data_IF_801348199874
#
_entry.id   IF_801348199874
#
_cell.length_a   1.000
_cell.length_b   1.000
_cell.length_c   1.000
_cell.angle_alpha   90.00
_cell.angle_beta   90.00
_cell.angle_gamma   90.00
#
_symmetry.space_group_name_H-M   'P 1'
#
loop_
_entity.id
_entity.type
_entity.pdbx_description
1 polymer ?
#
# COMPACT_ATOMS: atom_id res chain seq x y z
N UNK A 1 -7.15 -5.37 -4.61
CA UNK A 1 -5.80 -4.36 -4.46
C UNK A 1 -4.38 -5.69 -3.52
N UNK A 2 -5.03 -6.23 -2.77
CA UNK A 2 -4.01 -7.54 -1.91
C UNK A 2 -2.97 -8.36 -3.13
N UNK A 3 -3.80 -8.82 -4.62
CA UNK A 3 -3.62 -9.62 -5.62
C UNK A 3 -2.58 -9.00 -6.55
N UNK A 4 -2.79 -8.02 -6.76
CA UNK A 4 -2.01 -6.90 -7.88
C UNK A 4 -0.90 -7.07 -7.22
N UNK A 5 -0.76 -6.01 -5.82
CA UNK A 5 0.79 -6.44 -5.45
C UNK A 5 1.51 -7.93 -5.13
N UNK A 6 0.93 -9.15 -5.11
CA UNK A 6 1.91 -10.39 -5.41
C UNK A 6 2.08 -10.54 -7.07
N UNK A 7 1.49 -9.95 -7.54
CA UNK A 7 1.92 -10.16 -9.12
C UNK A 7 3.10 -9.41 -9.57
N UNK A 8 3.51 -8.62 -8.89
CA UNK A 8 4.61 -7.33 -9.27
C UNK A 8 5.68 -8.20 -8.24
N UNK A 9 5.51 -8.70 -7.08
CA UNK A 9 6.53 -9.50 -6.92
C UNK A 9 6.94 -10.65 -7.54
N UNK A 10 6.25 -11.25 -8.02
CA UNK A 10 6.87 -12.82 -8.29
C UNK A 10 7.38 -12.55 -10.02
N UNK A 11 7.25 -11.38 -10.82
CA UNK A 11 8.25 -11.28 -11.60
C UNK A 11 9.28 -10.68 -11.59
N UNK A 12 10.07 -10.46 -9.95
CA UNK A 12 11.16 -9.55 -9.21
C UNK A 12 11.86 -10.58 -9.28
N UNK A 13 11.74 -11.82 -8.87
CA UNK A 13 12.46 -12.71 -8.65
C UNK A 13 13.55 -13.64 -10.00
N UNK A 14 13.24 -13.41 -11.40
CA UNK A 14 13.78 -13.84 -12.58
C UNK A 14 14.61 -12.17 -13.53
N UNK A 15 14.14 -11.46 -12.85
CA UNK A 15 15.38 -10.19 -13.79
C UNK A 15 16.23 -9.86 -12.79
N UNK A 16 16.87 -10.14 -11.71
CA UNK A 16 17.72 -9.75 -11.29
C UNK A 16 18.60 -11.21 -10.42
N UNK A 17 19.09 -12.59 -11.32
CA UNK A 17 20.02 -13.04 -11.10
C UNK A 17 21.22 -12.37 -11.46
N UNK A 18 22.15 -12.45 -10.08
CA UNK A 18 23.28 -12.31 -9.64
C UNK A 18 24.30 -12.49 -10.76
N UNK A 19 24.96 -11.90 -11.84
CA UNK A 19 26.08 -12.43 -12.17
C UNK A 19 27.42 -12.60 -11.58
N UNK A 20 27.78 -13.54 -11.51
CA UNK A 20 28.80 -13.85 -10.05
C UNK A 20 29.88 -12.69 -9.75
N UNK A 21 30.24 -12.41 -8.21
CA UNK A 21 31.08 -12.71 -7.67
C UNK A 21 31.39 -11.82 -6.30
N UNK A 22 31.55 -12.56 -5.19
CA UNK A 22 32.15 -12.16 -3.67
C UNK A 22 31.05 -11.41 -2.85
N UNK A 23 30.18 -11.92 -2.46
CA UNK A 23 29.12 -11.09 -1.34
C UNK A 23 29.99 -12.22 -0.25
N UNK A 24 31.18 -11.54 0.91
CA UNK A 24 31.53 -11.86 2.14
C UNK A 24 31.56 -10.71 3.12
N UNK A 25 30.39 -11.39 3.97
CA UNK A 25 30.59 -10.13 5.15
C UNK A 25 29.58 -8.72 5.00
N UNK A 26 28.10 -8.93 5.37
CA UNK A 26 27.57 -8.69 6.76
C UNK A 26 26.11 -8.55 7.05
N UNK A 27 25.98 -9.21 8.13
CA UNK A 27 24.89 -9.54 8.90
C UNK A 27 23.95 -8.65 9.01
N UNK A 28 23.18 -7.59 8.51
CA UNK A 28 22.18 -6.58 8.46
C UNK A 28 21.44 -6.90 7.09
N UNK A 29 19.85 -6.35 7.67
CA UNK A 29 18.99 -6.20 6.35
C UNK A 29 19.11 -5.14 5.22
N UNK A 30 20.20 -4.17 5.55
CA UNK A 30 20.83 -2.98 4.82
C UNK A 30 22.60 -2.96 4.67
N UNK A 31 22.90 -4.09 3.62
CA UNK A 31 23.91 -3.81 3.49
C UNK A 31 24.41 -3.10 2.05
N UNK A 32 25.05 -1.79 2.25
CA UNK A 32 25.81 -1.07 1.62
C UNK A 32 27.37 -1.29 1.29
N UNK A 33 27.50 -1.46 0.02
CA UNK A 33 28.37 -1.60 -0.55
C UNK A 33 28.99 -1.43 -2.11
N UNK A 34 30.12 -1.48 -2.45
CA UNK A 34 30.49 -1.54 -4.18
C UNK A 34 31.45 -2.76 -4.67
N UNK A 35 31.00 -3.20 -6.36
CA UNK A 35 31.51 -3.78 -7.01
C UNK A 35 32.24 -3.07 -7.73
N UNK A 36 33.69 -3.57 -8.42
CA UNK A 36 34.14 -3.60 -9.88
C UNK A 36 33.43 -4.00 -11.10
N UNK A 37 33.46 -3.34 -12.18
CA UNK A 37 33.29 -3.46 -13.32
C UNK A 37 33.97 -3.21 -14.26
N UNK A 38 34.30 -3.99 -15.10
CA UNK A 38 34.73 -3.63 -16.75
C UNK A 38 34.20 -3.02 -18.25
N UNK A 39 34.40 -2.59 -19.01
CA UNK A 39 33.76 -1.98 -19.65
C UNK A 39 34.63 -1.76 -21.03
N UNK A 40 34.21 -2.92 -21.93
CA UNK A 40 35.53 -2.47 -23.34
C UNK A 40 35.41 -1.53 -23.77
N UNK A 41 36.37 -0.78 -24.19
CA UNK A 41 36.30 0.31 -25.04
C UNK A 41 37.24 -0.03 -26.15
N UNK A 42 38.46 -0.67 -26.29
CA UNK A 42 39.30 -0.72 -27.69
C UNK A 42 40.17 -2.32 -27.53
N UNK A 43 40.57 -2.98 -28.53
CA UNK A 43 41.49 -3.49 -28.55
C UNK A 43 43.01 -3.31 -28.79
N UNK A 44 44.23 -3.45 -28.01
CA UNK A 44 45.80 -2.91 -28.45
C UNK A 44 46.44 -4.01 -28.64
N UNK A 45 47.49 -3.56 -29.55
CA UNK A 45 48.60 -4.14 -29.67
C UNK A 45 49.37 -4.83 -28.67
N UNK A 46 49.39 -4.54 -27.21
CA UNK A 46 50.41 -5.06 -26.33
C UNK A 46 49.57 -6.60 -26.51
N UNK A 47 50.56 -7.02 -26.33
CA UNK A 47 50.66 -8.97 -25.81
C UNK A 47 51.19 -9.13 -24.63
N UNK A 48 50.74 -10.26 -23.62
CA UNK A 48 51.13 -10.63 -22.61
C UNK A 48 51.18 -12.39 -22.87
N UNK A 49 52.89 -12.59 -22.76
CA UNK A 49 53.20 -13.95 -22.75
C UNK A 49 52.10 -14.94 -23.26
N UNK A 50 52.25 -14.66 -24.98
CA UNK A 50 51.48 -15.48 -25.83
C UNK A 50 50.31 -15.87 -25.64
N UNK A 51 49.08 -14.32 -24.57
CA UNK A 51 48.21 -15.29 -24.24
C UNK A 51 47.12 -14.19 -25.04
N UNK A 52 47.65 -13.47 -26.12
CA UNK A 52 47.45 -12.25 -27.44
C UNK A 52 46.95 -11.14 -26.86
N UNK A 53 46.56 -10.58 -27.69
CA UNK A 53 46.65 -8.77 -27.29
C UNK A 53 45.41 -8.11 -26.15
N UNK A 54 45.88 -8.07 -25.32
CA UNK A 54 45.05 -6.77 -24.46
C UNK A 54 44.11 -5.64 -24.90
N UNK A 55 43.33 -5.83 -23.98
CA UNK A 55 42.12 -4.74 -24.47
C UNK A 55 42.34 -3.52 -23.44
N UNK A 56 42.32 -2.54 -23.83
CA UNK A 56 41.90 -1.34 -22.96
C UNK A 56 40.30 -1.21 -22.24
N UNK A 57 40.18 -1.22 -21.14
CA UNK A 57 38.88 -1.74 -20.62
C UNK A 57 38.61 0.49 -19.85
N UNK A 58 37.37 0.28 -19.40
CA UNK A 58 37.07 1.86 -18.20
C UNK A 58 36.68 0.50 -16.98
N UNK A 59 37.64 1.10 -16.28
CA UNK A 59 37.26 0.48 -15.00
C UNK A 59 36.08 1.60 -13.90
N UNK A 60 35.14 0.34 -13.60
CA UNK A 60 34.05 1.41 -12.76
C UNK A 60 33.73 0.75 -11.48
N UNK A 61 33.66 1.79 -10.89
CA UNK A 61 32.40 1.52 -9.39
C UNK A 61 30.87 1.32 -9.20
N UNK A 62 30.52 0.69 -9.30
CA UNK A 62 29.03 0.33 -9.04
C UNK A 62 28.68 0.62 -7.57
N UNK A 63 27.91 1.36 -7.21
CA UNK A 63 27.44 1.43 -5.36
C UNK A 63 25.84 0.61 -5.77
N UNK A 64 26.09 -0.07 -4.65
CA UNK A 64 24.57 -0.55 -4.22
C UNK A 64 24.62 -0.42 -2.66
N UNK A 65 23.03 -0.33 -2.32
CA UNK A 65 22.17 -0.34 -0.91
C UNK A 65 21.25 -1.67 -1.43
N UNK A 66 21.63 -2.65 -0.63
CA UNK A 66 21.22 -3.94 -0.40
C UNK A 66 21.67 -4.71 -1.99
N UNK A 67 20.55 -4.71 -2.65
CA UNK A 67 20.53 -5.42 -4.16
C UNK A 67 20.20 -4.39 -5.21
N UNK A 68 20.40 -3.26 -4.56
CA UNK A 68 19.71 -2.06 -5.95
C UNK A 68 20.84 -1.01 -6.12
N UNK A 69 21.56 -1.20 -7.31
CA UNK A 69 22.37 -0.44 -7.83
C UNK A 69 22.31 0.89 -7.78
N UNK A 70 22.90 1.69 -6.96
CA UNK A 70 22.41 3.34 -7.10
C UNK A 70 23.10 4.44 -8.35
N UNK A 71 24.14 4.28 -8.05
CA UNK A 71 25.01 4.77 -9.63
C UNK A 71 26.41 4.08 -10.06
N UNK A 72 26.82 4.51 -10.38
CA UNK A 72 28.08 4.25 -11.17
C UNK A 72 28.74 5.29 -11.79
N UNK A 73 30.55 5.13 -10.68
CA UNK A 73 31.39 5.87 -11.49
C UNK A 73 32.73 4.98 -12.12
N UNK A 74 32.89 5.93 -13.18
CA UNK A 74 34.78 5.54 -13.99
C UNK A 74 35.64 5.67 -12.72
N UNK A 75 36.50 5.24 -13.17
CA UNK A 75 37.92 5.20 -11.78
C UNK A 75 38.98 4.85 -12.67
N UNK A 76 39.26 5.12 -14.01
CA UNK A 76 40.36 4.89 -14.96
C UNK A 76 40.51 4.17 -15.89
N UNK A 77 41.01 3.87 -16.73
CA UNK A 77 41.18 2.90 -17.87
C UNK A 77 42.57 1.72 -16.78
N UNK A 78 42.01 0.35 -17.76
CA UNK A 78 43.01 -0.79 -17.20
C UNK A 78 43.57 -1.65 -18.30
N UNK A 79 44.26 -2.56 -18.61
CA UNK A 79 44.33 -3.45 -19.56
C UNK A 79 44.00 -4.45 -18.85
N UNK A 80 43.37 -5.70 -19.87
CA UNK A 80 42.87 -6.65 -19.31
C UNK A 80 42.39 -7.52 -20.13
N UNK A 81 42.69 -8.90 -20.60
CA UNK A 81 42.29 -9.71 -20.71
C UNK A 81 40.95 -10.09 -21.46
N UNK A 82 40.87 -11.07 -22.67
CA UNK A 82 39.35 -11.26 -23.29
C UNK A 82 38.61 -10.22 -23.16
N UNK A 83 38.81 -9.77 -23.99
CA UNK A 83 37.56 -7.93 -24.06
C UNK A 83 37.06 -7.36 -22.43
N UNK A 84 37.79 -7.71 -21.25
CA UNK A 84 37.08 -6.93 -20.32
C UNK A 84 36.92 -7.97 -19.13
N UNK A 85 36.67 -9.09 -19.75
CA UNK A 85 35.99 -10.40 -19.15
C UNK A 85 37.08 -11.38 -17.87
N UNK A 86 38.18 -11.14 -17.93
CA UNK A 86 38.96 -11.31 -16.87
C UNK A 86 39.19 -10.75 -15.60
N UNK A 87 39.03 -11.45 -14.60
CA UNK A 87 39.34 -11.20 -13.12
C UNK A 87 40.53 -10.25 -12.91
N UNK A 88 41.52 -10.16 -13.38
CA UNK A 88 42.49 -10.03 -13.17
C UNK A 88 42.83 -8.61 -14.29
N UNK A 89 43.62 -7.71 -13.99
CA UNK A 89 43.45 -5.96 -14.86
C UNK A 89 45.00 -5.58 -14.24
N UNK A 90 45.28 -4.75 -14.94
CA UNK A 90 46.64 -3.99 -15.03
C UNK A 90 46.51 -2.40 -15.10
N UNK A 91 46.29 -1.91 -13.93
CA UNK A 91 45.42 -0.30 -13.86
C UNK A 91 46.90 0.85 -14.72
N UNK A 92 46.27 1.30 -15.74
CA UNK A 92 47.07 2.01 -16.92
C UNK A 92 46.77 3.63 -16.71
N UNK A 93 47.89 4.15 -16.35
CA UNK A 93 47.89 5.51 -15.69
C UNK A 93 47.93 6.62 -16.96
N UNK A 94 47.35 7.74 -16.57
CA UNK A 94 47.53 8.39 -17.59
C UNK A 94 48.86 9.31 -18.54
N UNK A 95 49.43 8.84 -18.10
CA UNK A 95 51.47 8.89 -18.45
C UNK A 95 51.46 7.50 -19.62
N UNK A 96 50.74 6.42 -18.90
CA UNK A 96 51.05 5.18 -20.10
C UNK A 96 50.07 5.54 -21.22
N UNK A 97 48.81 5.81 -20.66
CA UNK A 97 47.95 6.13 -22.14
C UNK A 97 48.65 7.00 -23.49
N UNK A 98 49.13 8.00 -22.43
CA UNK A 98 49.45 9.23 -23.51
C UNK A 98 50.74 8.37 -24.64
N UNK A 99 51.32 7.88 -24.11
CA UNK A 99 52.69 6.94 -24.63
C UNK A 99 52.33 5.91 -25.50
N UNK A 100 51.27 5.23 -24.97
CA UNK A 100 50.80 3.88 -25.65
C UNK A 100 50.08 4.46 -26.81
N UNK A 101 49.54 5.69 -26.81
CA UNK A 101 48.97 6.60 -28.05
C UNK A 101 50.28 6.41 -29.48
N UNK A 102 50.99 7.29 -28.87
CA UNK A 102 52.36 7.71 -29.33
C UNK A 102 52.86 6.51 -29.75
N UNK A 103 52.89 5.85 -29.25
CA UNK A 103 53.62 4.06 -29.77
C UNK A 103 53.03 3.36 -30.88
N UNK A 104 51.56 3.95 -30.90
CA UNK A 104 50.51 3.33 -31.94
C UNK A 104 50.09 1.83 -31.23
N UNK A 105 50.45 1.49 -30.27
CA UNK A 105 50.18 0.21 -29.53
C UNK A 105 48.56 0.84 -28.96
N UNK A 106 47.89 2.07 -28.74
CA UNK A 106 46.71 2.11 -28.28
C UNK A 106 46.14 3.17 -29.43
N UNK A 107 45.05 2.97 -30.10
CA UNK A 107 44.34 3.78 -30.69
C UNK A 107 44.14 4.86 -30.20
N UNK A 108 44.40 5.44 -31.32
CA UNK A 108 43.92 7.04 -30.89
C UNK A 108 42.89 8.00 -31.00
N UNK A 109 41.51 6.62 -31.47
CA UNK A 109 39.82 6.97 -30.98
C UNK A 109 39.77 6.71 -29.63
N UNK A 110 41.02 6.46 -28.68
CA UNK A 110 40.31 6.40 -27.00
C UNK A 110 40.68 7.50 -26.43
N UNK A 111 39.74 7.81 -25.79
CA UNK A 111 39.47 9.27 -25.10
C UNK A 111 40.57 9.15 -24.00
N UNK A 112 40.96 10.47 -23.86
CA UNK A 112 42.03 10.93 -22.52
C UNK A 112 41.28 10.90 -21.33
N UNK A 113 39.92 10.70 -20.82
CA UNK A 113 39.14 10.96 -19.78
C UNK A 113 38.36 9.76 -20.20
N UNK A 114 38.41 8.98 -19.02
CA UNK A 114 37.22 7.70 -19.39
C UNK A 114 35.83 8.21 -18.07
N UNK A 115 34.72 7.85 -19.73
CA UNK A 115 33.49 8.06 -20.30
C UNK A 115 33.04 6.87 -20.35
N UNK A 116 31.87 6.62 -19.12
CA UNK A 116 30.67 5.61 -19.82
C UNK A 116 29.58 6.20 -20.65
N UNK A 117 29.46 4.95 -21.72
CA UNK A 117 28.63 5.36 -22.54
C UNK A 117 26.76 5.99 -21.77
N UNK A 118 26.00 6.49 -22.31
CA UNK A 118 24.92 6.80 -21.41
C UNK A 118 23.69 5.58 -20.99
N UNK A 119 23.86 4.36 -22.20
CA UNK A 119 23.45 3.00 -21.37
C UNK A 119 24.09 2.23 -20.62
N UNK A 120 25.62 2.39 -20.50
CA UNK A 120 26.29 1.91 -18.98
C UNK A 120 25.38 2.37 -18.04
N UNK A 121 25.73 3.91 -18.09
CA UNK A 121 24.99 4.51 -16.56
C UNK A 121 23.65 4.55 -16.32
N UNK A 122 22.58 4.05 -17.41
CA UNK A 122 21.68 3.37 -17.33
C UNK A 122 21.44 2.02 -16.64
N UNK A 123 21.82 1.34 -16.86
CA UNK A 123 22.25 -0.20 -16.67
C UNK A 123 22.78 0.30 -14.64
N UNK A 124 23.73 0.99 -14.77
CA UNK A 124 23.91 1.67 -13.04
C UNK A 124 22.78 2.05 -12.33
N UNK A 125 21.60 2.79 -12.79
CA UNK A 125 21.30 3.28 -12.12
C UNK A 125 19.69 2.43 -12.05
N UNK A 126 19.39 1.36 -13.12
CA UNK A 126 17.67 1.16 -13.22
C UNK A 126 16.98 0.65 -11.70
N UNK A 127 18.02 0.44 -10.64
CA UNK A 127 17.80 0.58 -9.18
C UNK A 127 16.90 1.96 -8.68
N UNK A 128 17.31 2.45 -9.06
CA UNK A 128 16.74 4.17 -8.54
C UNK A 128 15.49 4.45 -9.43
N UNK A 129 15.42 3.84 -10.66
CA UNK A 129 14.76 4.33 -11.28
C UNK A 129 13.31 3.25 -11.26
N UNK A 130 13.56 2.10 -10.44
CA UNK A 130 12.40 1.15 -10.10
C UNK A 130 11.76 1.93 -8.27
N UNK A 131 13.01 2.39 -7.74
CA UNK A 131 12.21 3.36 -6.53
C UNK A 131 11.48 4.05 -6.53
N UNK A 132 12.03 5.42 -7.58
CA UNK A 132 11.35 6.30 -7.96
C UNK A 132 9.80 6.36 -8.39
N UNK A 133 9.98 5.36 -9.48
CA UNK A 133 8.72 4.17 -10.01
C UNK A 133 7.25 4.35 -8.67
N UNK A 134 7.67 3.71 -7.83
CA UNK A 134 6.94 2.84 -6.48
C UNK A 134 6.76 4.25 -5.46
N UNK A 135 7.70 5.24 -5.60
CA UNK A 135 7.05 6.39 -4.58
C UNK A 135 6.21 6.91 -5.63
N UNK A 136 6.02 7.64 -7.35
CA UNK A 136 5.73 7.97 -7.70
C UNK A 136 3.62 7.41 -7.47
N UNK A 137 4.05 5.98 -8.06
CA UNK A 137 2.46 5.56 -7.91
C UNK A 137 1.65 5.33 -6.65
N UNK A 138 2.67 4.92 -5.16
CA UNK A 138 2.67 5.38 -3.86
C UNK A 138 1.53 6.64 -3.58
N UNK A 139 2.00 8.19 -4.32
CA UNK A 139 1.76 9.26 -4.30
C UNK A 139 0.47 9.19 -5.09
N UNK A 140 0.54 8.56 -6.45
CA UNK A 140 -0.81 8.69 -6.88
C UNK A 140 -1.72 7.97 -6.64
N UNK A 141 -1.78 7.10 -6.03
CA UNK A 141 -2.60 6.44 -5.07
C UNK A 141 -3.24 6.96 -3.93
N UNK A 142 -2.61 7.78 -3.09
CA UNK A 142 -2.65 8.94 -1.98
C UNK A 142 -3.46 9.69 -2.51
N UNK A 143 -3.12 10.47 -3.70
CA UNK A 143 -4.08 11.40 -4.28
C UNK A 143 -5.25 11.16 -4.85
N UNK A 144 -5.58 10.18 -5.75
CA UNK A 144 -6.75 9.31 -5.76
C UNK A 144 -7.78 9.52 -5.00
N UNK A 145 -7.42 8.40 -4.18
CA UNK A 145 -7.89 8.59 -2.76
C UNK A 145 -8.21 9.36 -2.03
N UNK A 146 -7.58 10.70 -2.05
CA UNK A 146 -7.78 12.20 -1.33
C UNK A 146 -8.99 12.76 -2.09
N UNK A 147 -8.96 12.37 -3.48
CA UNK A 147 -10.05 13.38 -4.71
C UNK A 147 -11.74 12.16 -4.28
N UNK A 148 -11.67 11.25 -4.00
CA UNK A 148 -12.61 10.53 -3.65
C UNK A 148 -13.07 10.83 -2.51
N UNK A 149 -12.28 10.83 -1.40
CA UNK A 149 -12.39 11.23 0.28
C UNK A 149 -12.92 12.82 0.00
N UNK A 150 -12.22 13.89 -0.73
CA UNK A 150 -13.15 15.10 -0.85
C UNK A 150 -14.24 15.30 -1.58
N UNK A 151 -14.19 14.60 -3.17
CA UNK A 151 -15.35 14.38 -3.68
C UNK A 151 -17.11 13.66 -2.52
N UNK A 152 -16.51 13.22 -1.51
CA UNK A 152 -17.94 12.28 -0.52
C UNK A 152 -17.80 13.11 0.42
N UNK A 153 -16.92 13.85 1.08
CA UNK A 153 -16.75 14.62 2.52
C UNK A 153 -17.67 16.14 1.51
N UNK A 154 -18.06 16.36 0.67
CA UNK A 154 -18.27 17.38 -0.26
C UNK A 154 -20.21 17.06 -0.11
N UNK A 155 -20.04 16.10 -0.09
CA UNK A 155 -22.42 15.61 0.27
C UNK A 155 -21.71 15.45 1.80
N UNK A 156 -22.68 16.68 2.49
CA UNK A 156 -23.00 15.71 3.57
C UNK A 156 -24.21 14.86 3.54
N UNK A 157 -24.33 13.76 3.75
CA UNK A 157 -25.64 13.51 3.81
C UNK A 157 -27.04 14.12 4.09
N UNK A 158 -27.65 13.61 2.90
CA UNK A 158 -28.98 14.96 3.49
C UNK A 158 -29.82 14.67 4.74
N UNK A 159 -30.38 15.18 5.87
CA UNK A 159 -31.21 14.56 7.00
C UNK A 159 -32.07 13.46 6.79
N UNK A 160 -32.15 13.63 5.00
CA UNK A 160 -33.34 12.76 5.03
C UNK A 160 -32.78 11.29 4.38
N UNK A 161 -31.08 10.98 4.32
CA UNK A 161 -30.47 9.92 3.72
C UNK A 161 -29.98 9.38 5.35
N UNK A 162 -29.69 10.18 6.38
CA UNK A 162 -29.67 9.54 7.54
C UNK A 162 -30.75 8.84 8.03
N UNK A 163 -31.79 9.58 7.97
CA UNK A 163 -33.17 9.20 8.49
C UNK A 163 -33.63 7.91 8.18
N UNK A 164 -33.48 7.85 6.32
CA UNK A 164 -33.84 6.48 6.14
C UNK A 164 -32.62 4.86 6.48
N UNK A 165 -31.60 5.60 6.58
CA UNK A 165 -30.87 4.56 7.24
C UNK A 165 -31.04 3.80 8.32
N UNK A 166 -31.08 4.95 9.05
CA UNK A 166 -31.53 4.70 10.62
C UNK A 166 -32.58 3.43 10.67
N UNK A 167 -33.56 4.39 10.13
CA UNK A 167 -34.85 3.22 10.21
C UNK A 167 -34.48 1.96 9.54
N UNK A 168 -33.63 1.80 8.00
CA UNK A 168 -32.81 0.77 7.51
C UNK A 168 -32.43 -0.25 8.92
N UNK A 169 -31.28 0.29 9.67
CA UNK A 169 -30.81 0.00 10.58
C UNK A 169 -31.41 -0.39 11.99
N UNK A 170 -32.04 0.43 12.33
CA UNK A 170 -33.75 -0.37 13.36
C UNK A 170 -34.28 -1.38 12.86
N UNK A 171 -35.12 -1.38 11.82
CA UNK A 171 -35.56 -2.40 11.71
C UNK A 171 -35.02 -3.97 10.98
N UNK A 172 -33.97 -3.93 11.01
CA UNK A 172 -32.72 -5.15 10.79
C UNK A 172 -32.72 -5.57 12.39
N UNK A 173 -32.24 -4.33 13.15
CA UNK A 173 -31.76 -5.15 14.60
C UNK A 173 -32.97 -5.23 15.13
N UNK A 174 -34.35 -4.80 15.12
CA UNK A 174 -35.89 -5.47 15.76
C UNK A 174 -35.82 -6.62 15.31
N UNK A 175 -35.76 -6.76 14.09
CA UNK A 175 -36.16 -8.24 13.42
C UNK A 175 -35.13 -9.33 13.41
N UNK A 176 -33.87 -8.88 14.26
CA UNK A 176 -32.79 -10.06 14.23
C UNK A 176 -33.05 -10.96 14.79
N UNK A 177 -33.95 -11.24 16.10
CA UNK A 177 -34.51 -12.62 16.58
C UNK A 177 -35.56 -13.49 15.45
N UNK A 178 -35.93 -12.54 13.75
CA UNK A 178 -36.74 -13.08 13.29
C UNK A 178 -38.43 -12.75 13.11
N UNK A 179 -38.87 -12.08 14.84
CA UNK A 179 -40.05 -11.66 15.10
C UNK A 179 -40.06 -9.87 14.85
N UNK A 180 -41.48 -9.49 15.23
CA UNK A 180 -40.98 -8.01 15.38
C UNK A 180 -43.14 -7.65 16.20
N UNK A 181 -43.21 -7.09 17.00
CA UNK A 181 -44.09 -6.95 17.61
C UNK A 181 -44.46 -5.49 17.51
N UNK A 182 -45.62 -5.23 17.87
CA UNK A 182 -45.99 -3.63 17.60
C UNK A 182 -45.69 -2.55 18.19
N UNK A 183 -45.13 -3.22 20.20
CA UNK A 183 -44.46 -2.27 20.72
C UNK A 183 -42.55 -1.80 20.46
N UNK A 184 -42.42 -2.34 19.39
CA UNK A 184 -40.90 -2.20 18.80
C UNK A 184 -41.32 -1.38 17.53
N UNK A 185 -42.63 -1.50 16.71
CA UNK A 185 -43.05 -1.08 16.06
C UNK A 185 -43.17 0.63 16.02
N UNK A 186 -43.75 0.72 17.45
CA UNK A 186 -44.23 2.30 18.27
C UNK A 186 -42.24 2.81 18.81
N UNK A 187 -41.93 1.75 19.20
CA UNK A 187 -40.26 2.63 19.81
C UNK A 187 -39.42 2.78 18.70
N UNK A 188 -39.49 1.88 17.29
CA UNK A 188 -38.49 2.60 16.25
C UNK A 188 -39.56 3.90 15.84
N UNK A 189 -40.55 4.03 15.82
CA UNK A 189 -41.16 5.44 15.22
C UNK A 189 -40.73 6.69 16.54
N UNK A 190 -40.87 6.24 17.60
CA UNK A 190 -40.44 7.53 19.05
C UNK A 190 -38.64 7.28 18.42
N UNK A 191 -38.15 6.36 18.51
CA UNK A 191 -36.37 7.05 18.25
C UNK A 191 -35.87 7.24 17.11
N UNK A 192 -36.91 7.25 15.89
CA UNK A 192 -36.75 7.95 14.64
C UNK A 192 -36.75 9.57 15.08
N UNK A 193 -38.19 9.77 15.71
CA UNK A 193 -38.60 10.92 16.27
C UNK A 193 -37.56 11.80 16.85
N UNK A 194 -37.13 11.57 17.96
CA UNK A 194 -35.87 11.58 18.37
C UNK A 194 -34.49 11.95 17.92
N UNK A 195 -34.22 10.79 17.03
CA UNK A 195 -33.02 11.25 16.38
C UNK A 195 -33.13 12.11 15.26
N UNK A 196 -33.70 12.03 14.51
CA UNK A 196 -33.75 12.81 13.55
C UNK A 196 -35.08 13.84 13.21
N UNK A 197 -36.44 13.86 13.91
CA UNK A 197 -36.93 14.89 13.69
C UNK A 197 -38.10 14.68 12.78
N UNK A 198 -38.38 13.11 12.44
CA UNK A 198 -38.57 12.75 11.25
C UNK A 198 -40.58 11.47 12.03
N UNK A 199 -41.38 11.88 11.71
CA UNK A 199 -41.95 10.97 12.19
C UNK A 199 -42.46 10.23 10.69
N UNK A 200 -42.23 8.97 11.39
CA UNK A 200 -42.81 8.11 10.13
C UNK A 200 -43.99 6.76 10.67
N UNK A 201 -44.73 6.68 9.60
CA UNK A 201 -45.81 6.08 10.11
C UNK A 201 -45.69 4.71 10.29
N UNK A 202 -46.78 3.76 10.95
CA UNK A 202 -46.44 2.26 11.64
C UNK A 202 -46.23 1.60 10.51
N UNK A 203 -47.10 1.97 9.07
CA UNK A 203 -47.08 1.50 8.23
C UNK A 203 -46.04 1.36 7.24
N UNK A 204 -45.49 2.99 7.41
CA UNK A 204 -44.02 2.87 6.60
C UNK A 204 -42.82 1.99 7.06
N UNK A 205 -42.65 2.04 8.77
CA UNK A 205 -42.26 0.91 9.21
C UNK A 205 -42.39 -0.25 8.62
N UNK A 206 -43.45 -0.88 8.81
CA UNK A 206 -43.77 -2.35 8.33
C UNK A 206 -43.43 -2.61 7.42
N UNK A 207 -43.52 -1.60 5.81
CA UNK A 207 -42.61 -1.95 4.69
C UNK A 207 -40.99 -2.03 4.72
N UNK A 208 -40.51 -1.54 5.55
CA UNK A 208 -39.08 -1.47 5.65
C UNK A 208 -38.94 -2.76 6.33
N UNK A 209 -39.52 -2.99 7.11
CA UNK A 209 -39.44 -4.66 8.56
C UNK A 209 -39.63 -5.86 7.43
N UNK A 210 -40.65 -5.58 6.53
CA UNK A 210 -40.81 -6.83 5.54
C UNK A 210 -39.62 -6.97 4.12
N UNK A 211 -39.07 -6.26 4.48
CA UNK A 211 -37.94 -6.33 3.30
C UNK A 211 -36.67 -6.54 4.62
N UNK A 212 -36.41 -6.21 5.32
CA UNK A 212 -35.01 -6.65 6.59
C UNK A 212 -34.88 -8.27 6.22
N UNK A 213 -33.71 -8.16 6.64
CA UNK A 213 -33.01 -9.57 6.50
C UNK A 213 -32.91 -9.76 8.06
N UNK A 214 -32.68 -10.88 8.50
CA UNK A 214 -32.07 -11.27 9.48
C UNK A 214 -30.92 -11.60 9.94
N UNK A 215 -30.10 -12.12 8.30
CA UNK A 215 -28.47 -11.91 8.28
C UNK A 215 -28.02 -11.08 7.54
N UNK A 216 -26.85 -10.09 8.11
CA UNK A 216 -26.27 -9.37 6.85
C UNK A 216 -25.17 -9.61 7.19
N UNK A 217 -24.25 -9.23 5.73
CA UNK A 217 -22.99 -9.23 5.44
C UNK A 217 -22.31 -8.17 6.18
N UNK A 218 -20.72 -8.04 5.93
CA UNK A 218 -20.03 -6.88 6.44
C UNK A 218 -20.20 -5.51 5.46
N UNK A 219 -20.72 -6.21 4.60
CA UNK A 219 -20.78 -4.95 3.38
C UNK A 219 -22.37 -4.24 3.55
N UNK A 220 -23.07 -4.96 4.16
CA UNK A 220 -24.13 -4.53 4.45
C UNK A 220 -24.02 -3.50 5.95
N UNK A 221 -23.28 -4.24 6.89
CA UNK A 221 -23.06 -3.07 7.78
C UNK A 221 -22.46 -1.91 7.57
N UNK A 222 -21.14 -2.17 6.37
CA UNK A 222 -20.44 -1.11 5.99
C UNK A 222 -21.35 0.28 5.45
N UNK A 223 -22.68 -0.34 4.91
CA UNK A 223 -23.63 0.56 3.56
C UNK A 223 -24.18 1.44 5.02
N UNK A 224 -24.40 1.20 5.95
CA UNK A 224 -25.03 2.07 6.90
C UNK A 224 -24.19 3.11 7.17
N UNK A 225 -23.30 3.08 7.33
CA UNK A 225 -22.24 4.47 7.71
C UNK A 225 -21.38 5.09 6.37
N UNK A 226 -21.62 4.48 5.57
CA UNK A 226 -21.26 5.79 4.19
C UNK A 226 -21.55 6.73 4.11
N UNK A 227 -20.13 7.71 4.62
CA UNK A 227 -20.68 9.21 4.40
C UNK A 227 -21.40 10.00 5.30
N UNK A 228 -21.68 9.01 6.18
CA UNK A 228 -22.30 9.41 7.81
C UNK A 228 -20.76 10.25 8.33
N UNK A 229 -20.60 11.54 9.09
CA UNK A 229 -19.99 11.76 10.07
C UNK A 229 -19.66 11.11 11.79
N UNK A 230 -18.28 11.19 11.91
CA UNK A 230 -18.58 10.34 13.40
C UNK A 230 -19.23 10.33 14.54
N UNK A 231 -19.87 11.44 14.67
CA UNK A 231 -20.78 11.89 15.01
C UNK A 231 -22.54 10.89 15.39
N UNK A 232 -22.70 11.14 14.00
CA UNK A 232 -23.47 10.02 12.66
C UNK A 232 -23.58 8.78 13.43
N UNK A 233 -22.17 8.38 13.28
CA UNK A 233 -22.13 6.46 13.71
C UNK A 233 -22.11 6.74 14.77
N UNK A 234 -22.02 7.39 15.86
CA UNK A 234 -22.18 7.14 17.20
C UNK A 234 -24.03 7.24 17.37
N UNK A 235 -24.36 8.14 17.51
CA UNK A 235 -26.00 8.22 16.96
C UNK A 235 -26.55 7.42 16.37
N UNK A 236 -26.27 6.54 15.53
CA UNK A 236 -26.93 5.25 14.85
C UNK A 236 -26.62 3.82 16.02
N UNK A 237 -25.89 3.68 16.11
CA UNK A 237 -25.21 2.48 17.23
C UNK A 237 -25.97 2.94 18.74
N UNK A 238 -26.39 4.20 18.84
CA UNK A 238 -26.81 4.36 20.16
C UNK A 238 -28.29 4.41 20.35
N UNK A 239 -29.06 4.96 18.81
CA UNK A 239 -30.28 4.36 18.57
C UNK A 239 -30.58 2.94 18.41
N UNK A 240 -29.68 1.99 18.02
CA UNK A 240 -30.27 0.68 17.32
C UNK A 240 -29.87 0.36 18.98
N UNK A 241 -28.99 0.11 19.92
CA UNK A 241 -28.92 0.37 21.36
C UNK A 241 -30.05 0.46 22.36
N UNK A 242 -30.69 1.58 22.10
CA UNK A 242 -32.08 1.85 22.37
C UNK A 242 -33.13 1.41 22.17
N UNK A 243 -32.81 0.59 20.92
CA UNK A 243 -34.21 0.19 20.21
C UNK A 243 -34.29 -1.45 20.83
N UNK A 244 -33.04 -2.15 20.73
CA UNK A 244 -32.70 -3.38 21.32
C UNK A 244 -32.61 -3.93 22.94
N UNK A 245 -32.54 -2.60 23.62
CA UNK A 245 -32.46 -2.58 25.08
C UNK A 245 -33.92 -1.96 25.35
N UNK A 246 -34.93 -1.91 24.86
CA UNK A 246 -36.21 -1.24 25.69
C UNK A 246 -36.93 -2.34 26.29
N UNK A 247 -37.45 -3.50 25.59
CA UNK A 247 -37.91 -4.55 26.23
C UNK A 247 -37.12 -5.34 27.56
N UNK A 248 -35.77 -4.75 28.19
CA UNK A 248 -35.38 -5.27 29.00
C UNK A 248 -34.39 -6.24 28.77
N UNK A 249 -34.61 -7.00 27.85
CA UNK A 249 -34.16 -7.91 27.48
C UNK A 249 -33.29 -8.10 26.16
N UNK A 250 -31.92 -8.37 26.03
CA UNK A 250 -31.38 -8.12 24.28
C UNK A 250 -30.85 -9.83 24.49
N UNK A 251 -31.96 -9.88 23.37
CA UNK A 251 -31.56 -11.30 22.76
C UNK A 251 -30.01 -11.10 22.32
N UNK A 252 -28.99 -12.91 22.07
CA UNK A 252 -28.03 -12.83 21.44
C UNK A 252 -27.94 -12.28 19.96
N UNK A 253 -29.31 -12.24 19.27
CA UNK A 253 -29.07 -11.77 17.62
C UNK A 253 -28.87 -10.71 17.31
N UNK A 254 -30.08 -9.66 18.21
CA UNK A 254 -29.56 -8.35 19.02
C UNK A 254 -28.22 -7.48 19.44
N UNK A 255 -27.78 -8.12 19.80
CA UNK A 255 -26.57 -7.96 20.78
C UNK A 255 -25.74 -8.02 19.66
N UNK A 256 -25.55 -9.29 18.57
CA UNK A 256 -24.45 -9.43 17.78
C UNK A 256 -24.43 -8.87 16.50
N UNK A 257 -25.73 -7.96 16.18
CA UNK A 257 -25.93 -6.75 15.28
C UNK A 257 -25.69 -5.87 15.70
N UNK A 258 -25.40 -5.35 16.69
CA UNK A 258 -25.37 -4.66 17.56
C UNK A 258 -23.87 -4.30 18.08
N UNK A 259 -22.77 -5.22 17.95
CA UNK A 259 -21.71 -5.30 17.93
C UNK A 259 -21.31 -5.14 16.51
N UNK A 260 -22.13 -5.81 15.29
CA UNK A 260 -21.47 -6.12 13.78
C UNK A 260 -21.67 -4.90 13.50
N UNK A 261 -22.17 -3.66 13.63
CA UNK A 261 -22.83 -2.62 13.40
C UNK A 261 -22.15 -1.62 14.14
N UNK A 262 -21.58 -1.45 15.27
CA UNK A 262 -20.28 -0.89 15.89
C UNK A 262 -19.13 -0.91 15.33
N UNK A 263 -18.65 -2.68 15.19
CA UNK A 263 -17.59 -2.31 14.46
C UNK A 263 -17.41 -2.17 13.40
N UNK A 264 -18.33 -2.12 11.80
CA UNK A 264 -18.35 -1.55 10.86
C UNK A 264 -18.36 -0.23 10.59
N UNK A 265 -18.79 0.40 11.54
CA UNK A 265 -18.89 1.99 11.88
C UNK A 265 -17.87 2.48 12.58
N UNK A 266 -16.98 1.88 12.72
CA UNK A 266 -15.48 1.76 13.59
C UNK A 266 -15.72 2.93 14.58
N UNK A 267 -16.60 2.15 15.49
CA UNK A 267 -17.08 3.14 16.98
C UNK A 267 -16.08 1.72 17.80
N UNK A 268 -15.16 2.52 18.59
CA UNK A 268 -13.85 2.28 19.60
C UNK A 268 -15.35 1.37 20.84
N UNK A 269 -14.17 0.10 21.11
CA UNK A 269 -14.61 -0.47 22.49
C UNK A 269 -15.24 0.16 23.72
N UNK A 270 -14.47 0.95 23.82
CA UNK A 270 -14.02 2.65 24.65
C UNK A 270 -15.67 3.30 24.41
N UNK A 271 -16.09 3.63 23.38
CA UNK A 271 -17.52 4.38 23.04
C UNK A 271 -18.58 3.79 23.14
N UNK A 272 -18.44 2.27 22.82
CA UNK A 272 -19.13 1.44 22.48
C UNK A 272 -19.61 0.95 24.06
N UNK A 273 -19.01 0.87 24.72
CA UNK A 273 -19.28 0.77 26.06
C UNK A 273 -19.63 2.06 27.46
N UNK A 274 -19.16 3.24 26.75
CA UNK A 274 -19.75 4.48 27.22
C UNK A 274 -21.00 4.20 26.94
N UNK A 275 -21.54 4.37 25.94
CA UNK A 275 -23.32 4.40 24.96
C UNK A 275 -24.18 2.97 25.86
N UNK A 276 -23.60 1.52 25.85
CA UNK A 276 -23.83 0.96 26.99
C UNK A 276 -24.50 1.45 28.62
N UNK A 277 -23.57 2.55 29.07
CA UNK A 277 -24.29 2.95 30.51
C UNK A 277 -24.94 3.81 30.52
N UNK A 278 -25.48 4.55 29.35
CA UNK A 278 -27.12 5.60 29.26
C UNK A 278 -27.96 4.50 28.16
N UNK A 279 -27.72 3.59 28.08
CA UNK A 279 -28.81 2.50 27.97
C UNK A 279 -29.97 2.41 29.03
N UNK A 280 -30.91 2.81 29.13
CA UNK A 280 -32.12 2.48 30.31
C UNK A 280 -31.98 1.09 30.75
N UNK A 281 -31.78 0.54 32.22
CA UNK A 281 -32.13 -0.56 32.53
C UNK A 281 -33.76 -0.23 32.83
N UNK A 282 -34.32 -2.04 32.29
CA UNK A 282 -35.58 -2.16 32.63
C UNK A 282 -36.00 -2.06 34.35
N UNK A 283 -37.09 -1.65 34.49
CA UNK A 283 -37.51 -1.47 35.86
C UNK A 283 -37.77 -3.57 36.31
N UNK A 284 -36.56 -3.64 37.51
CA UNK A 284 -36.50 -4.73 38.43
C UNK A 284 -38.01 -4.88 39.00
N UNK A 285 -38.67 -5.34 38.38
CA UNK A 285 -40.19 -5.91 39.02
C UNK A 285 -39.56 -6.65 40.35
N UNK A 286 -40.01 -5.96 41.42
CA UNK A 286 -40.17 -6.45 42.49
C UNK A 286 -41.50 -7.48 42.95
#
# INVERSE_FOLDING_TARGET
MRLFFLGLMACFTFLFSPHAAEAKRSGGLISYGHYGDLHFVAQTDITRDNTGPLSICVRAKTYHLSFINMWTSPQGYVLAENKCEAESFFDLPPEFLELGKVATMIPASVPDTPFLTAIQYAQGTVGTALIAMLVAVHLLVKFAHSRDSRARRKAKPSQAALSERLLTALCHAAKADGRIDQREIELIADVLHKACGKNYSQSDIYQVIKKAQTNLSEADFCAFGEGLTHKQRMMMVQAVLDTVAADGEVSEPEHRFAIGLAGALDITRSEFLDMLRFVPQPPTHA
#
